data_IF_943672275451
#
_entry.id   IF_943672275451
#
_cell.length_a   1.000
_cell.length_b   1.000
_cell.length_c   1.000
_cell.angle_alpha   90.00
_cell.angle_beta   90.00
_cell.angle_gamma   90.00
#
_symmetry.space_group_name_H-M   'P 1'
#
loop_
_entity.id
_entity.type
_entity.pdbx_description
1 polymer ?
#
# COMPACT_ATOMS: atom_id res chain seq x y z
N UNK A 1 6.88 -86.85 37.31
CA UNK A 1 7.05 -86.31 38.59
C UNK A 1 8.00 -85.00 38.33
N UNK A 2 6.20 -83.93 38.94
CA UNK A 2 6.59 -82.60 38.77
C UNK A 2 7.09 -81.90 40.03
N UNK A 3 8.06 -81.06 39.93
CA UNK A 3 8.84 -80.64 41.02
C UNK A 3 7.99 -79.18 41.50
N UNK A 4 7.26 -79.04 42.28
CA UNK A 4 6.35 -78.09 42.95
C UNK A 4 7.13 -77.21 43.75
N UNK A 5 7.53 -75.97 43.01
CA UNK A 5 8.62 -74.78 44.16
C UNK A 5 7.39 -74.53 44.94
N UNK A 6 7.74 -74.54 46.21
CA UNK A 6 6.91 -74.15 47.27
C UNK A 6 7.03 -72.82 48.00
N UNK A 7 7.95 -71.66 47.19
CA UNK A 7 8.30 -70.05 47.15
C UNK A 7 8.38 -69.52 46.48
N UNK A 8 7.04 -69.16 46.00
CA UNK A 8 6.21 -68.39 45.07
C UNK A 8 4.46 -67.79 45.84
N UNK A 9 4.72 -66.87 46.45
CA UNK A 9 3.67 -65.93 46.63
C UNK A 9 3.41 -65.50 45.18
N UNK A 10 2.08 -65.21 45.28
CA UNK A 10 1.82 -64.26 43.87
C UNK A 10 2.29 -63.34 43.32
N UNK A 11 1.96 -62.83 42.13
CA UNK A 11 2.55 -61.64 41.38
C UNK A 11 2.43 -60.46 42.18
N UNK A 12 2.98 -59.23 42.04
CA UNK A 12 2.75 -58.00 41.66
C UNK A 12 3.86 -57.72 41.22
N UNK A 13 3.89 -57.36 39.36
CA UNK A 13 5.35 -56.16 39.08
C UNK A 13 5.55 -54.89 39.70
N UNK A 14 6.21 -54.24 40.33
CA UNK A 14 6.08 -52.70 40.65
C UNK A 14 5.56 -51.55 39.99
N UNK A 15 4.13 -51.55 40.63
CA UNK A 15 3.51 -50.61 40.30
C UNK A 15 3.74 -49.34 40.33
N UNK A 16 4.43 -48.72 38.72
CA UNK A 16 4.97 -47.26 38.62
C UNK A 16 3.96 -46.48 38.68
N UNK A 17 3.52 -46.32 40.44
CA UNK A 17 3.18 -44.87 40.32
C UNK A 17 3.12 -43.84 39.46
N UNK A 18 2.69 -43.27 38.41
CA UNK A 18 3.48 -41.99 38.06
C UNK A 18 2.56 -41.25 38.85
N UNK A 19 3.20 -40.24 39.68
CA UNK A 19 2.63 -39.16 40.97
C UNK A 19 2.17 -37.77 39.41
N UNK A 20 1.14 -37.76 40.35
CA UNK A 20 -0.07 -37.03 39.26
C UNK A 20 0.58 -35.53 40.19
N UNK A 21 1.00 -34.91 38.84
CA UNK A 21 2.39 -34.16 38.97
C UNK A 21 1.19 -32.45 39.42
N UNK A 22 0.06 -32.37 39.63
CA UNK A 22 -0.26 -31.68 40.46
C UNK A 22 -1.98 -31.90 41.05
N UNK A 23 -2.19 -31.64 42.20
CA UNK A 23 -3.16 -31.03 42.64
C UNK A 23 -4.15 -30.50 42.00
N UNK A 24 -5.83 -31.17 41.96
CA UNK A 24 -6.87 -30.55 41.32
C UNK A 24 -6.72 -29.10 42.08
N UNK A 25 -6.82 -28.66 42.87
CA UNK A 25 -7.74 -27.08 43.28
C UNK A 25 -6.60 -26.52 42.79
N UNK A 26 -5.03 -26.82 42.43
CA UNK A 26 -3.53 -26.09 41.84
C UNK A 26 -4.23 -26.03 40.85
N UNK A 27 -4.76 -26.72 39.87
CA UNK A 27 -5.23 -26.47 38.13
C UNK A 27 -6.74 -25.61 38.45
N UNK A 28 -7.58 -25.67 39.12
CA UNK A 28 -8.45 -24.79 39.02
C UNK A 28 -8.33 -23.23 38.84
N UNK A 29 -7.26 -22.51 40.59
CA UNK A 29 -6.41 -21.40 40.85
C UNK A 29 -5.82 -20.98 39.36
N UNK A 30 -5.20 -22.05 38.98
CA UNK A 30 -4.51 -21.47 37.44
C UNK A 30 -5.28 -21.63 36.56
N UNK A 31 -6.56 -22.04 35.98
CA UNK A 31 -7.51 -21.71 35.23
C UNK A 31 -8.21 -20.28 35.50
N UNK A 32 -8.25 -19.98 36.53
CA UNK A 32 -9.01 -18.28 36.88
C UNK A 32 -7.89 -17.63 36.59
N UNK A 33 -6.62 -17.65 36.90
CA UNK A 33 -6.03 -16.66 36.64
C UNK A 33 -5.22 -16.50 35.28
N UNK A 34 -5.82 -17.49 34.26
CA UNK A 34 -4.81 -17.74 32.90
C UNK A 34 -6.25 -17.06 32.37
N UNK A 35 -7.75 -17.36 32.62
CA UNK A 35 -8.73 -16.51 32.17
C UNK A 35 -8.67 -14.52 32.46
N UNK A 36 -8.62 -14.14 33.58
CA UNK A 36 -8.29 -13.29 34.10
C UNK A 36 -7.34 -12.59 33.25
N UNK A 37 -6.12 -13.45 33.02
CA UNK A 37 -5.24 -12.33 31.94
C UNK A 37 -5.92 -12.16 30.24
N UNK A 38 -6.20 -13.60 30.10
CA UNK A 38 -6.73 -13.42 28.57
C UNK A 38 -7.86 -12.09 28.83
N UNK A 39 -8.70 -12.27 29.15
CA UNK A 39 -9.38 -10.75 29.92
C UNK A 39 -8.84 -9.71 29.88
N UNK A 40 -7.63 -9.50 30.41
CA UNK A 40 -6.84 -8.02 30.50
C UNK A 40 -6.28 -7.91 29.36
N UNK A 41 -5.82 -8.97 28.51
CA UNK A 41 -4.80 -8.72 27.44
C UNK A 41 -6.30 -8.36 26.02
N UNK A 42 -7.51 -9.29 26.33
CA UNK A 42 -8.53 -8.61 25.36
C UNK A 42 -9.18 -7.09 25.81
N UNK A 43 -8.66 -6.76 27.16
CA UNK A 43 -9.54 -5.84 27.51
C UNK A 43 -8.54 -4.38 26.84
N UNK A 44 -7.09 -4.85 26.84
CA UNK A 44 -5.90 -3.54 26.59
C UNK A 44 -6.30 -3.42 25.11
N UNK A 45 -6.39 -4.71 24.28
CA UNK A 45 -6.39 -4.75 23.10
C UNK A 45 -7.71 -3.78 22.19
N UNK A 46 -8.89 -3.69 22.86
CA UNK A 46 -10.01 -3.07 22.66
C UNK A 46 -10.01 -1.62 22.84
N UNK A 47 -8.91 -1.45 23.62
CA UNK A 47 -9.25 0.06 24.49
C UNK A 47 -7.83 0.67 22.88
N UNK A 48 -6.98 0.14 22.33
CA UNK A 48 -6.23 0.62 21.03
C UNK A 48 -7.05 0.38 20.26
N UNK A 49 -7.87 -0.32 19.74
CA UNK A 49 -8.85 -0.33 18.28
C UNK A 49 -9.49 0.56 18.69
N UNK A 50 -10.18 1.51 19.58
CA UNK A 50 -10.68 3.09 19.37
C UNK A 50 -10.38 4.13 19.19
N UNK A 51 -8.93 4.03 20.04
CA UNK A 51 -8.11 4.93 18.98
C UNK A 51 -7.50 5.26 17.97
N UNK A 52 -7.39 4.13 17.02
CA UNK A 52 -7.40 3.93 15.47
C UNK A 52 -8.52 4.32 14.90
N UNK A 53 -10.29 4.41 15.33
CA UNK A 53 -11.27 4.52 14.85
C UNK A 53 -11.16 6.29 15.01
N UNK A 54 -10.90 6.94 15.24
CA UNK A 54 -10.70 8.00 15.87
C UNK A 54 -10.20 9.07 14.33
N UNK A 55 -8.40 8.53 14.41
CA UNK A 55 -7.82 8.56 13.54
C UNK A 55 -8.13 8.49 12.28
N UNK A 56 -9.02 7.40 11.55
CA UNK A 56 -9.58 6.96 10.59
C UNK A 56 -10.29 7.47 9.83
N UNK A 57 -11.59 8.45 10.72
CA UNK A 57 -12.24 9.26 10.22
C UNK A 57 -11.98 10.43 10.21
N UNK A 58 -10.68 10.84 10.92
CA UNK A 58 -10.21 12.15 10.78
C UNK A 58 -9.71 12.22 9.41
N UNK A 59 -8.56 10.92 9.00
CA UNK A 59 -7.97 11.15 7.72
C UNK A 59 -9.14 11.03 6.68
N UNK A 60 -10.42 10.64 6.74
CA UNK A 60 -11.40 9.97 5.83
C UNK A 60 -11.87 12.04 5.64
N UNK A 61 -12.08 12.48 6.48
CA UNK A 61 -12.32 14.22 6.03
C UNK A 61 -11.36 14.84 5.67
N UNK A 62 -10.16 14.97 5.84
CA UNK A 62 -9.06 15.54 5.32
C UNK A 62 -8.74 14.73 4.08
N UNK A 63 -9.21 13.75 3.77
CA UNK A 63 -9.00 13.22 2.39
C UNK A 63 -10.38 13.77 1.47
N UNK A 64 -11.22 13.94 2.10
CA UNK A 64 -12.87 14.59 1.16
C UNK A 64 -12.16 15.93 1.41
N UNK A 65 -11.73 16.45 1.71
CA UNK A 65 -11.45 18.42 1.76
C UNK A 65 -10.27 18.52 0.80
N UNK A 66 -9.10 17.47 0.94
CA UNK A 66 -8.67 17.31 -0.41
C UNK A 66 -8.72 16.94 -1.59
N UNK A 67 -9.58 16.69 -1.99
CA UNK A 67 -10.42 16.37 -2.95
C UNK A 67 -11.38 17.44 -4.02
N UNK A 68 -12.13 17.52 -3.18
CA UNK A 68 -12.59 18.85 -2.79
C UNK A 68 -11.78 20.52 -3.31
N UNK A 69 -10.96 19.89 -2.24
CA UNK A 69 -10.08 21.16 -3.12
C UNK A 69 -9.30 21.20 -4.12
N UNK A 70 -9.03 20.17 -5.14
CA UNK A 70 -8.29 20.03 -5.75
C UNK A 70 -9.59 20.01 -6.81
N UNK A 71 -10.82 19.26 -7.01
CA UNK A 71 -11.83 19.96 -7.92
C UNK A 71 -12.08 21.29 -8.18
N UNK A 72 -12.13 22.07 -7.57
CA UNK A 72 -11.81 23.12 -7.15
C UNK A 72 -11.10 24.46 -8.23
N UNK A 73 -9.56 23.74 -7.72
CA UNK A 73 -8.57 24.33 -8.58
C UNK A 73 -8.71 23.68 -9.75
N UNK A 74 -9.01 22.57 -10.34
CA UNK A 74 -9.13 21.78 -11.71
C UNK A 74 -10.44 22.56 -12.80
N UNK A 75 -11.37 23.11 -11.65
CA UNK A 75 -12.21 24.12 -12.22
C UNK A 75 -11.85 25.14 -12.33
N UNK A 76 -10.47 25.97 -11.45
CA UNK A 76 -10.81 27.19 -11.61
C UNK A 76 -9.47 27.37 -12.90
N UNK A 77 -8.37 26.31 -12.85
CA UNK A 77 -8.12 26.30 -13.90
C UNK A 77 -8.53 25.74 -15.32
N UNK A 78 -9.53 25.10 -15.46
CA UNK A 78 -10.63 25.33 -16.53
C UNK A 78 -11.02 26.96 -16.85
N UNK A 79 -9.77 28.01 -17.01
CA UNK A 79 -10.26 28.51 -18.23
C UNK A 79 -10.73 28.12 -19.22
N UNK A 80 -11.47 28.55 -20.13
CA UNK A 80 -11.74 28.39 -21.61
C UNK A 80 -10.26 28.68 -22.13
N UNK A 81 -9.93 28.11 -22.43
CA UNK A 81 -8.18 27.65 -22.84
C UNK A 81 -7.80 28.88 -24.14
N UNK A 82 -8.09 30.05 -23.92
CA UNK A 82 -7.64 31.32 -24.93
C UNK A 82 -7.18 30.53 -26.12
N UNK A 83 -7.88 30.39 -27.08
CA UNK A 83 -7.67 29.35 -28.20
C UNK A 83 -6.11 30.12 -28.66
N UNK A 84 -5.36 29.67 -28.47
CA UNK A 84 -3.63 29.85 -29.24
C UNK A 84 -4.03 30.36 -30.70
N UNK A 85 -3.17 31.42 -31.35
CA UNK A 85 -3.38 31.19 -32.57
C UNK A 85 -2.92 30.41 -33.41
N UNK A 86 -3.89 29.72 -33.59
CA UNK A 86 -3.46 28.71 -34.21
C UNK A 86 -2.37 29.21 -35.73
N UNK A 87 -1.55 28.19 -36.05
CA UNK A 87 -0.16 27.99 -36.30
C UNK A 87 -0.47 28.99 -38.08
N UNK A 88 0.50 28.94 -39.11
CA UNK A 88 0.18 28.90 -40.37
C UNK A 88 -0.57 27.41 -41.10
N UNK A 89 -1.69 27.97 -41.34
CA UNK A 89 -2.80 26.92 -42.50
C UNK A 89 -1.68 25.60 -43.02
N UNK A 90 -1.65 24.65 -42.32
CA UNK A 90 -0.48 23.18 -43.59
C UNK A 90 -0.54 23.64 -44.85
N UNK A 91 -2.17 23.68 -45.58
CA UNK A 91 -3.12 23.22 -46.58
C UNK A 91 -2.43 24.74 -48.08
N UNK A 92 -2.27 25.93 -46.87
CA UNK A 92 -2.03 27.50 -47.79
C UNK A 92 -0.79 27.15 -48.38
N UNK A 93 -0.12 27.10 -49.18
CA UNK A 93 0.90 27.49 -50.36
C UNK A 93 1.37 28.63 -50.00
N UNK A 94 2.59 29.32 -49.25
CA UNK A 94 2.90 30.79 -48.73
C UNK A 94 3.93 30.79 -50.28
N UNK A 95 4.04 31.93 -50.29
CA UNK A 95 4.61 32.52 -51.30
C UNK A 95 5.91 33.96 -50.57
N UNK A 96 7.53 32.68 -50.93
CA UNK A 96 8.39 33.54 -50.17
C UNK A 96 9.23 34.14 -51.40
N UNK A 97 9.90 35.86 -50.65
CA UNK A 97 10.85 35.70 -51.66
C UNK A 97 12.23 35.90 -51.26
N UNK A 98 12.52 34.86 -52.80
CA UNK A 98 14.45 34.44 -52.15
C UNK A 98 15.68 35.77 -53.08
N UNK A 99 14.53 36.38 -53.65
CA UNK A 99 15.78 37.48 -54.25
C UNK A 99 16.47 38.29 -53.93
N UNK A 100 17.82 37.86 -54.01
CA UNK A 100 18.64 39.21 -52.72
C UNK A 100 18.69 38.38 -51.18
N UNK A 101 18.29 37.43 -50.99
CA UNK A 101 18.83 36.84 -49.99
C UNK A 101 20.20 35.78 -49.84
N UNK A 102 20.60 35.62 -48.86
CA UNK A 102 22.14 35.27 -48.45
C UNK A 102 21.76 33.56 -49.16
N UNK A 103 22.03 32.88 -50.01
CA UNK A 103 21.99 31.77 -50.62
C UNK A 103 22.98 31.09 -50.09
N UNK A 104 22.82 29.51 -49.90
CA UNK A 104 24.28 28.49 -49.32
C UNK A 104 24.02 27.31 -50.34
N UNK A 105 24.85 26.75 -51.08
CA UNK A 105 24.29 25.54 -52.05
C UNK A 105 24.90 25.58 -52.99
N UNK A 106 24.14 24.59 -54.01
CA UNK A 106 23.72 24.80 -55.73
C UNK A 106 22.78 25.38 -55.78
N UNK A 107 23.28 26.06 -56.63
CA UNK A 107 21.98 26.93 -57.94
C UNK A 107 20.53 26.15 -58.33
N UNK A 108 21.23 24.93 -58.57
CA UNK A 108 20.21 23.89 -59.40
C UNK A 108 19.97 22.74 -58.39
N UNK A 109 19.63 22.99 -57.00
CA UNK A 109 19.34 22.12 -56.27
C UNK A 109 17.87 21.65 -56.15
N UNK A 110 18.06 20.15 -56.08
CA UNK A 110 16.14 19.46 -56.59
C UNK A 110 15.30 19.97 -55.15
N UNK A 111 15.74 20.55 -53.94
CA UNK A 111 15.40 21.37 -52.81
C UNK A 111 15.53 22.55 -52.73
N UNK A 112 14.87 23.20 -52.10
CA UNK A 112 15.33 24.59 -51.82
C UNK A 112 15.17 24.93 -49.97
N UNK A 113 15.56 25.08 -49.09
CA UNK A 113 14.98 25.50 -47.72
C UNK A 113 15.23 26.88 -47.81
N UNK A 114 13.72 27.27 -47.01
CA UNK A 114 14.35 29.08 -46.58
C UNK A 114 14.04 28.71 -45.44
N UNK A 115 14.78 29.73 -44.55
CA UNK A 115 15.24 29.78 -43.29
C UNK A 115 14.21 31.22 -42.99
N UNK A 116 14.05 31.57 -42.01
CA UNK A 116 13.58 32.87 -40.90
C UNK A 116 13.98 32.82 -39.64
N UNK A 117 15.02 33.75 -39.35
CA UNK A 117 15.78 33.27 -38.12
C UNK A 117 16.01 35.12 -38.06
N UNK A 118 15.66 35.28 -36.37
CA UNK A 118 16.00 36.89 -35.98
C UNK A 118 16.89 36.94 -35.27
N UNK A 119 18.33 37.32 -34.96
CA UNK A 119 19.11 37.44 -34.16
C UNK A 119 18.76 38.50 -32.97
N UNK A 120 18.59 38.43 -32.01
CA UNK A 120 18.78 39.38 -31.00
C UNK A 120 19.71 38.97 -30.09
#
# INVERSE_FOLDING_TARGET
MAKQNPNNPGGRGPVIERPALVPAATFRVATLVGVAVLIAITGMNLYETRQQQTALNERLNQLDARVNALGTKIDAGARPAQQRPQGPDPDKVYAVKTEGAPFVGRKTAPVTIVEFSDFQ
#
